data_IF_276073283163
#
_entry.id   IF_276073283163
#
_cell.length_a   1.000
_cell.length_b   1.000
_cell.length_c   1.000
_cell.angle_alpha   90.00
_cell.angle_beta   90.00
_cell.angle_gamma   90.00
#
_symmetry.space_group_name_H-M   'P 1'
#
loop_
_entity.id
_entity.type
_entity.pdbx_description
1 polymer ?
#
# COMPACT_ATOMS: atom_id res chain seq x y z
N UNK A 1 -27.53 -25.07 15.84
CA UNK A 1 -27.25 -23.77 15.69
C UNK A 1 -25.46 -24.01 16.36
N UNK A 2 -25.01 -23.70 15.41
CA UNK A 2 -23.12 -23.86 15.11
C UNK A 2 -23.03 -22.85 13.68
N UNK A 3 -22.65 -21.66 13.76
CA UNK A 3 -22.49 -20.68 12.16
C UNK A 3 -21.57 -19.91 13.19
N UNK A 4 -21.15 -20.03 14.05
CA UNK A 4 -19.93 -18.83 15.04
C UNK A 4 -18.96 -19.34 14.63
N UNK A 5 -18.62 -20.75 14.48
CA UNK A 5 -17.51 -21.75 14.11
C UNK A 5 -16.75 -21.42 13.00
N UNK A 6 -17.63 -21.06 11.93
CA UNK A 6 -17.27 -20.61 10.28
C UNK A 6 -17.02 -19.34 10.28
N UNK A 7 -17.24 -18.70 10.89
CA UNK A 7 -16.74 -16.88 10.70
C UNK A 7 -15.52 -16.61 11.33
N UNK A 8 -15.48 -17.44 12.35
CA UNK A 8 -14.15 -17.18 13.23
C UNK A 8 -12.79 -17.68 11.95
N UNK A 9 -13.07 -18.74 11.47
CA UNK A 9 -11.90 -19.59 10.52
C UNK A 9 -11.73 -18.28 9.16
N UNK A 10 -13.23 -18.23 8.51
CA UNK A 10 -12.93 -17.46 7.95
C UNK A 10 -12.01 -16.28 7.91
N UNK A 11 -12.33 -14.95 8.79
CA UNK A 11 -11.95 -13.84 9.10
C UNK A 11 -10.40 -14.14 9.84
N UNK A 12 -10.17 -15.30 10.39
CA UNK A 12 -8.94 -15.84 10.61
C UNK A 12 -8.19 -15.53 9.50
N UNK A 13 -8.39 -16.53 8.51
CA UNK A 13 -7.88 -17.12 6.80
C UNK A 13 -7.65 -15.82 6.28
N UNK A 14 -8.85 -14.66 6.19
CA UNK A 14 -8.40 -13.23 5.42
C UNK A 14 -7.40 -12.61 6.12
N UNK A 15 -7.51 -12.73 7.35
CA UNK A 15 -6.22 -11.48 8.46
C UNK A 15 -4.94 -12.06 7.76
N UNK A 16 -4.85 -13.96 7.43
CA UNK A 16 -3.61 -14.02 7.37
C UNK A 16 -3.61 -13.69 5.83
N UNK A 17 -4.42 -13.57 4.63
CA UNK A 17 -4.16 -13.05 3.35
C UNK A 17 -3.64 -12.06 3.56
N UNK A 18 -4.36 -11.27 3.93
CA UNK A 18 -4.19 -9.73 4.06
C UNK A 18 -2.67 -9.43 4.59
N UNK A 19 -2.31 -9.68 6.04
CA UNK A 19 -1.19 -9.75 6.28
C UNK A 19 0.10 -9.63 5.34
N UNK A 20 -0.09 -11.04 4.91
CA UNK A 20 0.69 -11.97 3.74
C UNK A 20 0.94 -11.06 2.45
N UNK A 21 0.28 -10.52 2.16
CA UNK A 21 0.23 -9.42 1.04
C UNK A 21 0.80 -8.06 1.19
N UNK A 22 0.43 -7.82 2.60
CA UNK A 22 1.17 -6.44 3.38
C UNK A 22 2.88 -6.48 3.22
N UNK A 23 3.18 -8.25 4.13
CA UNK A 23 4.21 -8.19 4.08
C UNK A 23 5.12 -8.32 2.58
N UNK A 24 4.44 -8.85 1.22
CA UNK A 24 5.30 -9.43 0.33
C UNK A 24 5.11 -7.57 -0.43
N UNK A 25 4.31 -6.49 -0.64
CA UNK A 25 4.17 -5.35 -0.53
C UNK A 25 5.43 -4.54 -0.11
N UNK A 26 5.70 -4.73 1.01
CA UNK A 26 6.69 -4.30 1.83
C UNK A 26 8.15 -4.46 1.09
N UNK A 27 8.09 -5.64 1.17
CA UNK A 27 9.46 -6.25 0.38
C UNK A 27 9.56 -5.70 -1.01
N UNK A 28 8.32 -5.85 -2.12
CA UNK A 28 8.49 -4.97 -2.78
C UNK A 28 9.41 -3.61 -3.07
N UNK A 29 8.64 -2.70 -1.97
CA UNK A 29 9.05 -1.46 -1.78
C UNK A 29 10.14 -1.51 -1.57
N UNK A 30 10.87 -2.19 -0.71
CA UNK A 30 12.36 -2.16 -0.05
C UNK A 30 13.10 -2.58 -1.32
N UNK A 31 12.85 -3.62 -2.18
CA UNK A 31 13.29 -4.16 -3.25
C UNK A 31 13.61 -2.68 -4.61
N UNK A 32 12.70 -2.19 -4.63
CA UNK A 32 12.48 -0.37 -5.65
C UNK A 32 13.57 0.15 -5.06
N UNK A 33 13.73 0.49 -3.63
CA UNK A 33 14.32 1.33 -3.00
C UNK A 33 15.90 1.33 -2.65
N UNK A 34 15.97 -0.16 -2.87
CA UNK A 34 17.39 -0.63 -2.69
C UNK A 34 18.27 -0.35 -4.29
N UNK A 35 16.75 -0.56 -5.39
CA UNK A 35 17.12 0.00 -6.37
C UNK A 35 17.75 1.30 -6.99
N UNK A 36 16.99 1.73 -6.70
CA UNK A 36 17.20 3.26 -6.90
C UNK A 36 18.13 3.51 -6.44
N UNK A 37 18.65 3.49 -4.51
CA UNK A 37 19.46 3.55 -4.11
C UNK A 37 20.75 3.59 -4.88
N UNK A 38 20.66 2.41 -5.13
CA UNK A 38 22.33 1.68 -6.63
C UNK A 38 22.28 2.33 -7.21
N UNK A 39 21.29 2.69 -7.89
CA UNK A 39 21.14 3.18 -9.39
C UNK A 39 21.76 4.98 -8.60
N UNK A 40 21.24 5.57 -7.61
CA UNK A 40 21.73 6.90 -7.15
C UNK A 40 23.66 6.53 -6.95
N UNK A 41 24.00 5.78 -5.87
CA UNK A 41 25.10 5.76 -5.67
C UNK A 41 26.43 5.43 -7.10
N UNK A 42 25.58 5.23 -8.17
CA UNK A 42 25.99 4.73 -9.43
C UNK A 42 25.68 6.68 -10.39
N UNK A 43 25.26 7.54 -9.60
CA UNK A 43 25.13 8.71 -10.61
C UNK A 43 23.80 7.77 -11.94
N UNK A 44 23.04 7.20 -11.79
CA UNK A 44 22.64 7.04 -12.74
C UNK A 44 23.25 6.07 -14.03
N UNK A 45 24.92 5.67 -13.70
CA UNK A 45 25.74 5.32 -14.97
C UNK A 45 25.44 3.67 -14.64
N UNK A 46 25.36 3.35 -15.94
CA UNK A 46 25.26 1.77 -15.76
C UNK A 46 24.39 1.42 -15.59
N UNK A 47 23.08 1.64 -15.26
CA UNK A 47 21.86 1.40 -14.25
C UNK A 47 20.76 0.12 -14.85
N UNK A 48 21.42 -0.16 -15.90
CA UNK A 48 20.14 -0.74 -16.33
C UNK A 48 19.32 -1.92 -16.03
N UNK A 49 19.92 -2.85 -15.41
CA UNK A 49 20.06 -3.62 -14.05
C UNK A 49 18.99 -3.38 -12.98
N UNK A 50 19.49 -2.35 -12.21
CA UNK A 50 18.75 -1.62 -11.24
C UNK A 50 17.01 -0.89 -11.89
N UNK A 51 17.37 -0.42 -12.80
CA UNK A 51 15.96 0.27 -13.54
C UNK A 51 15.13 -0.48 -13.86
N UNK A 52 15.55 -2.09 -14.46
CA UNK A 52 14.57 -3.13 -14.80
C UNK A 52 13.97 -3.83 -13.29
N UNK A 53 15.29 -3.78 -12.59
CA UNK A 53 14.43 -4.28 -10.72
C UNK A 53 13.59 -3.33 -10.23
N UNK A 54 13.61 -1.60 -10.24
CA UNK A 54 12.88 -0.82 -9.76
C UNK A 54 11.34 -1.34 -10.55
N UNK A 55 11.30 -0.61 -11.67
CA UNK A 55 10.21 -1.06 -12.88
C UNK A 55 9.78 -2.21 -12.57
N UNK A 56 9.95 -3.27 -12.11
CA UNK A 56 9.72 -4.57 -11.74
C UNK A 56 8.79 -4.62 -10.52
N UNK A 57 9.65 -4.17 -9.57
CA UNK A 57 9.15 -3.47 -8.02
C UNK A 57 7.78 -2.45 -7.78
N UNK A 58 8.02 -1.66 -8.60
CA UNK A 58 6.73 -1.31 -9.03
C UNK A 58 5.24 -1.67 -9.15
N UNK A 59 5.57 -2.08 -10.68
CA UNK A 59 4.72 -3.46 -10.94
C UNK A 59 3.78 -4.15 -9.97
N UNK A 60 4.90 -4.93 -9.94
CA UNK A 60 4.55 -6.14 -8.96
C UNK A 60 3.68 -5.03 -7.93
N UNK A 61 4.27 -4.17 -6.77
CA UNK A 61 3.49 -3.83 -6.07
C UNK A 61 2.26 -2.89 -5.99
N UNK A 62 2.02 -2.83 -7.36
CA UNK A 62 1.16 -1.93 -7.80
C UNK A 62 -0.42 -3.15 -7.48
N UNK A 63 0.48 -4.47 -8.44
CA UNK A 63 -0.73 -5.83 -8.36
C UNK A 63 -0.96 -6.34 -7.04
N UNK A 64 0.47 -6.11 -6.10
CA UNK A 64 0.01 -6.87 -4.87
C UNK A 64 -1.17 -5.89 -3.78
N UNK A 65 -0.73 -4.83 -4.26
CA UNK A 65 -1.44 -3.25 -3.42
C UNK A 65 -2.81 -3.55 -3.59
N UNK A 66 -3.57 -4.19 -4.86
CA UNK A 66 -4.70 -4.54 -5.19
C UNK A 66 -5.41 -5.43 -4.42
N UNK A 67 -4.42 -6.70 -4.85
CA UNK A 67 -4.76 -7.68 -4.25
C UNK A 67 -5.27 -7.83 -2.44
N UNK A 68 -4.05 -7.06 -1.67
CA UNK A 68 -4.34 -6.51 -0.69
C UNK A 68 -5.63 -5.64 -0.24
N UNK A 69 -5.61 -4.64 -0.99
CA UNK A 69 -7.26 -4.27 -0.96
C UNK A 69 -8.66 -4.70 -0.91
N UNK A 70 -8.07 -5.79 -2.01
CA UNK A 70 -9.45 -6.84 -2.25
C UNK A 70 -9.71 -7.75 -1.18
N UNK A 71 -8.24 -8.23 -0.19
CA UNK A 71 -8.46 -9.12 1.14
C UNK A 71 -9.19 -8.17 2.07
N UNK A 72 -8.65 -6.95 2.38
CA UNK A 72 -8.81 -6.08 3.09
C UNK A 72 -10.61 -6.19 3.29
N UNK A 73 -10.94 -5.49 2.23
CA UNK A 73 -12.70 -4.98 1.84
C UNK A 73 -13.44 -6.35 1.93
N UNK A 74 -12.57 -7.62 2.18
CA UNK A 74 -13.35 -8.77 1.99
C UNK A 74 -13.65 -9.04 3.81
N UNK A 75 -12.62 -8.80 4.64
CA UNK A 75 -12.10 -8.79 5.69
C UNK A 75 -13.06 -7.79 6.94
N UNK A 76 -13.01 -6.82 5.77
CA UNK A 76 -13.73 -5.80 6.86
C UNK A 76 -15.32 -5.92 6.78
N UNK A 77 -15.99 -6.60 5.23
CA UNK A 77 -17.33 -7.40 5.17
C UNK A 77 -17.82 -8.18 5.90
N UNK A 78 -16.67 -8.80 6.26
CA UNK A 78 -17.18 -10.39 7.22
C UNK A 78 -16.68 -10.21 8.66
N UNK A 79 -16.18 -9.30 8.93
CA UNK A 79 -16.14 -8.46 10.16
C UNK A 79 -17.12 -7.80 10.99
N UNK A 80 -17.36 -6.78 9.97
CA UNK A 80 -18.50 -6.07 10.19
C UNK A 80 -19.60 -5.80 9.84
N UNK A 81 -19.80 -6.39 8.87
CA UNK A 81 -20.95 -6.18 7.94
C UNK A 81 -20.79 -5.22 6.81
N UNK A 82 -21.40 -5.12 5.84
CA UNK A 82 -21.75 -3.92 4.74
C UNK A 82 -21.37 -2.86 4.92
N UNK A 83 -22.42 -2.56 5.81
CA UNK A 83 -23.14 -0.48 6.16
C UNK A 83 -21.45 -0.58 7.24
N UNK A 84 -21.04 -0.65 8.35
CA UNK A 84 -20.00 -0.68 8.85
C UNK A 84 -19.03 -0.57 7.74
N UNK A 85 -18.72 -1.77 6.95
CA UNK A 85 -17.23 -1.67 5.81
C UNK A 85 -17.01 -0.53 5.51
N UNK A 86 -18.65 0.08 4.82
CA UNK A 86 -18.52 1.15 4.06
C UNK A 86 -18.31 2.30 4.65
N UNK A 87 -18.83 2.52 5.78
CA UNK A 87 -18.73 3.42 6.81
C UNK A 87 -16.20 3.44 7.05
N UNK A 88 -16.07 2.38 7.25
CA UNK A 88 -14.38 2.30 8.00
C UNK A 88 -13.76 3.17 6.34
N UNK A 89 -14.42 2.35 5.32
CA UNK A 89 -13.36 2.73 3.55
C UNK A 89 -13.66 3.83 3.49
N UNK A 90 -14.71 4.88 3.81
CA UNK A 90 -14.68 6.22 3.93
C UNK A 90 -13.67 7.31 4.42
N UNK A 91 -14.11 6.63 5.77
CA UNK A 91 -13.16 7.16 7.13
C UNK A 91 -11.77 6.85 6.24
N UNK A 92 -11.25 6.45 6.04
CA UNK A 92 -10.28 6.01 5.40
C UNK A 92 -9.67 6.38 4.25
N UNK A 93 -10.63 6.85 3.13
CA UNK A 93 -10.38 7.54 2.40
C UNK A 93 -10.16 9.50 2.37
N UNK A 94 -10.82 9.51 3.32
CA UNK A 94 -11.02 10.53 4.07
C UNK A 94 -9.65 11.22 4.59
N UNK A 95 -9.35 10.15 5.17
CA UNK A 95 -7.71 10.44 5.93
C UNK A 95 -6.87 10.26 5.03
N UNK A 96 -6.70 9.59 4.04
CA UNK A 96 -5.75 9.88 2.29
C UNK A 96 -5.71 11.06 2.56
N UNK A 97 -6.88 11.62 2.16
CA UNK A 97 -7.80 12.85 0.75
C UNK A 97 -6.95 14.07 1.88
N UNK A 98 -7.23 14.51 2.92
CA UNK A 98 -6.15 15.24 3.99
C UNK A 98 -4.81 14.81 4.05
N UNK A 99 -4.56 13.96 4.28
CA UNK A 99 -2.36 13.97 4.21
C UNK A 99 -2.08 14.11 2.85
N UNK A 100 -3.06 13.80 1.70
CA UNK A 100 -2.25 14.44 0.80
C UNK A 100 -2.55 15.56 0.10
N UNK A 101 -3.43 16.87 0.95
CA UNK A 101 -4.15 17.76 1.09
C UNK A 101 -2.55 18.71 1.67
N UNK A 102 -2.25 18.21 2.69
CA UNK A 102 -0.96 18.26 3.60
C UNK A 102 0.45 18.67 2.83
N UNK A 103 0.55 17.21 1.81
CA UNK A 103 1.60 16.88 1.94
C UNK A 103 1.67 18.17 0.58
N UNK A 104 1.00 18.42 -0.23
CA UNK A 104 0.80 19.62 -1.36
C UNK A 104 1.43 20.75 -0.99
N UNK A 105 0.49 21.16 0.64
CA UNK A 105 0.79 22.26 1.16
C UNK A 105 2.59 22.56 1.51
N UNK A 106 2.83 21.11 2.27
CA UNK A 106 4.19 21.63 2.27
C UNK A 106 5.26 21.81 1.07
N UNK A 107 5.05 20.68 0.38
CA UNK A 107 5.50 21.03 -1.64
C UNK A 107 5.65 22.21 -1.87
N UNK A 108 4.20 23.11 -1.58
CA UNK A 108 4.30 24.33 -2.49
C UNK A 108 4.67 25.87 -1.40
N UNK A 109 4.89 25.58 -0.20
CA UNK A 109 5.55 26.25 0.82
C UNK A 109 7.01 25.96 0.61
N UNK A 110 7.61 24.63 -0.11
CA UNK A 110 9.21 24.71 0.04
C UNK A 110 9.45 24.95 -1.23
N UNK A 111 8.61 25.11 -2.21
CA UNK A 111 9.36 25.90 -4.12
C UNK A 111 8.73 27.44 -3.77
N UNK A 112 8.00 27.94 -2.39
CA UNK A 112 7.81 29.31 -2.61
C UNK A 112 8.97 29.92 -2.00
N UNK A 113 9.84 29.03 -0.84
CA UNK A 113 10.53 29.69 0.15
C UNK A 113 12.34 29.25 -0.97
N UNK A 114 12.20 28.63 -2.12
CA UNK A 114 13.28 28.07 -2.92
C UNK A 114 13.63 29.19 -4.25
N UNK A 115 12.53 29.59 -4.55
CA UNK A 115 12.29 31.30 -5.24
C UNK A 115 12.70 32.57 -4.74
N UNK A 116 13.02 32.64 -3.61
CA UNK A 116 13.45 33.53 -2.98
C UNK A 116 14.82 33.62 -2.69
#
# INVERSE_FOLDING_TARGET
MTATGKSGDEVAALEAEYQRLDAVWDVLRDMGDAAHDISEAKEFRNDRFERDRYTYALEARQQVGSESRAAWDRLLVTRYGEARAAEIRAEAKAAVAQQLAEARERCAARDGRRSR
#
